data_IF_431377959635
#
_entry.id   IF_431377959635
#
_cell.length_a   1.000
_cell.length_b   1.000
_cell.length_c   1.000
_cell.angle_alpha   90.00
_cell.angle_beta   90.00
_cell.angle_gamma   90.00
#
_symmetry.space_group_name_H-M   'P 1'
#
loop_
_entity.id
_entity.type
_entity.pdbx_description
1 polymer ?
#
# COMPACT_ATOMS: atom_id res chain seq x y z
N UNK A 1 -9.32 43.27 12.96
CA UNK A 1 -9.22 42.63 11.48
C UNK A 1 -7.95 41.82 11.13
N UNK A 2 -8.24 40.20 11.89
CA UNK A 2 -7.11 39.33 11.17
C UNK A 2 -7.12 38.77 10.65
N UNK A 3 -7.83 39.42 9.39
CA UNK A 3 -7.34 39.21 7.92
C UNK A 3 -6.38 38.48 7.48
N UNK A 4 -6.45 37.45 6.58
CA UNK A 4 -5.62 36.49 6.03
C UNK A 4 -4.59 37.45 5.16
N UNK A 5 -3.35 37.23 5.40
CA UNK A 5 -2.15 38.08 4.78
C UNK A 5 -1.47 37.56 3.84
N UNK A 6 -1.94 37.48 2.34
CA UNK A 6 -1.21 36.29 1.40
C UNK A 6 0.07 37.29 0.77
N UNK A 7 1.14 36.62 1.48
CA UNK A 7 2.31 36.83 1.09
C UNK A 7 2.95 36.03 -0.37
N UNK A 8 2.04 35.74 -1.38
CA UNK A 8 2.55 35.26 -2.63
C UNK A 8 1.46 34.01 -3.17
N UNK A 9 1.91 33.20 -3.85
CA UNK A 9 1.27 31.80 -4.63
C UNK A 9 2.40 31.16 -5.04
N UNK A 10 2.47 30.20 -5.04
CA UNK A 10 3.92 29.52 -5.43
C UNK A 10 2.43 27.84 -6.26
N UNK A 11 2.92 28.11 -7.62
CA UNK A 11 1.69 27.43 -8.57
C UNK A 11 2.61 25.95 -8.50
N UNK A 12 2.30 24.87 -7.81
CA UNK A 12 2.42 23.60 -7.60
C UNK A 12 1.66 22.93 -8.99
N UNK A 13 2.14 21.88 -9.32
CA UNK A 13 1.63 20.73 -10.10
C UNK A 13 0.81 19.68 -9.17
N UNK A 14 0.91 19.94 -7.98
CA UNK A 14 -0.18 18.80 -7.13
C UNK A 14 0.17 17.55 -6.63
N UNK A 15 1.09 17.11 -7.26
CA UNK A 15 1.72 15.35 -7.51
C UNK A 15 2.74 14.82 -6.48
N UNK A 16 1.35 14.00 -5.22
CA UNK A 16 1.79 13.64 -4.17
C UNK A 16 1.97 12.16 -4.42
N UNK A 17 3.24 11.96 -4.56
CA UNK A 17 3.97 10.41 -4.80
C UNK A 17 3.23 9.91 -3.61
N UNK A 18 2.16 8.85 -4.58
CA UNK A 18 1.63 7.76 -3.90
C UNK A 18 2.36 6.04 -3.96
N UNK A 19 2.84 5.97 -2.55
CA UNK A 19 3.62 4.40 -2.96
C UNK A 19 2.43 3.52 -1.98
N UNK A 20 2.87 2.05 -2.45
CA UNK A 20 2.43 1.24 -1.72
C UNK A 20 3.24 0.22 -0.15
N UNK A 21 2.23 0.00 0.14
CA UNK A 21 2.82 -1.22 1.23
C UNK A 21 1.50 -2.41 1.15
N UNK A 22 2.46 -3.39 1.47
CA UNK A 22 1.84 -4.91 0.95
C UNK A 22 2.14 -5.65 1.69
N UNK A 23 1.28 -6.12 2.92
CA UNK A 23 1.17 -7.25 3.79
C UNK A 23 1.42 -8.87 3.74
N UNK A 24 1.62 -9.63 3.54
CA UNK A 24 1.16 -11.19 3.68
C UNK A 24 0.76 -11.24 4.93
N UNK A 25 -0.33 -11.75 5.53
CA UNK A 25 -0.68 -12.29 6.87
C UNK A 25 -0.97 -13.24 6.97
N UNK A 26 -0.12 -14.69 7.36
CA UNK A 26 -0.38 -15.83 7.00
C UNK A 26 -1.23 -16.28 8.44
N UNK A 27 -2.29 -17.01 8.09
CA UNK A 27 -3.36 -17.49 9.08
C UNK A 27 -2.85 -19.19 9.46
N UNK A 28 -2.57 -19.42 10.44
CA UNK A 28 -2.31 -20.89 10.52
C UNK A 28 -2.15 -21.32 12.35
N UNK A 29 -1.57 -22.22 12.62
CA UNK A 29 -0.99 -22.43 13.97
C UNK A 29 -0.22 -21.17 14.68
N UNK A 30 0.11 -20.34 13.84
CA UNK A 30 1.40 -19.13 14.73
C UNK A 30 0.77 -18.00 13.41
N UNK A 31 0.34 -17.04 13.39
CA UNK A 31 -0.11 -15.76 12.50
C UNK A 31 1.54 -15.17 12.25
N UNK A 32 1.69 -15.37 11.11
CA UNK A 32 2.49 -14.54 10.46
C UNK A 32 2.22 -12.57 9.78
N UNK A 33 3.77 -12.26 10.02
CA UNK A 33 3.27 -10.90 8.81
C UNK A 33 4.40 -10.91 8.43
N UNK A 34 4.80 -11.05 6.94
CA UNK A 34 5.63 -10.30 5.86
C UNK A 34 5.50 -9.23 5.31
N UNK A 35 6.37 -8.19 5.20
CA UNK A 35 6.34 -7.21 4.59
C UNK A 35 6.93 -7.49 2.67
N UNK A 36 5.77 -7.91 1.91
CA UNK A 36 6.07 -8.30 0.57
C UNK A 36 6.73 -6.93 0.02
N UNK A 37 7.87 -7.16 -0.98
CA UNK A 37 8.52 -6.20 -1.83
C UNK A 37 8.01 -5.92 -2.38
N UNK A 38 7.81 -4.20 -2.71
CA UNK A 38 6.86 -3.08 -3.95
C UNK A 38 8.05 -2.36 -4.71
N UNK A 39 8.36 -3.07 -6.13
CA UNK A 39 9.28 -1.85 -6.66
C UNK A 39 9.01 -1.04 -6.72
N UNK A 40 10.27 0.14 -7.19
CA UNK A 40 10.00 1.82 -7.19
C UNK A 40 8.84 2.55 -7.89
N UNK A 41 8.39 1.73 -9.24
CA UNK A 41 6.99 1.82 -10.11
C UNK A 41 5.78 1.46 -9.71
N UNK A 42 6.05 1.05 -8.37
CA UNK A 42 4.81 0.65 -7.26
C UNK A 42 3.71 -1.01 -7.68
N UNK A 43 5.07 -1.19 -8.17
CA UNK A 43 4.33 -2.99 -9.24
C UNK A 43 4.91 -4.04 -8.11
N UNK A 44 4.17 -5.05 -7.77
CA UNK A 44 4.95 -6.42 -6.93
C UNK A 44 3.89 -7.56 -7.84
N UNK A 45 4.90 -8.59 -7.79
CA UNK A 45 4.62 -9.99 -8.58
C UNK A 45 5.01 -10.66 -7.18
N UNK A 46 4.67 -11.62 -6.46
CA UNK A 46 4.30 -12.40 -5.27
C UNK A 46 4.17 -14.05 -5.51
N UNK A 47 4.93 -14.79 -5.77
CA UNK A 47 4.18 -16.42 -5.12
C UNK A 47 4.18 -16.53 -3.86
N UNK A 48 3.04 -17.15 -3.13
CA UNK A 48 2.45 -17.12 -2.15
C UNK A 48 2.52 -19.11 -2.13
N UNK A 49 2.69 -19.90 -1.43
CA UNK A 49 2.76 -20.56 -0.84
C UNK A 49 1.85 -21.20 0.13
N UNK A 50 0.59 -21.50 -0.49
CA UNK A 50 -0.86 -21.93 0.32
C UNK A 50 -0.59 -23.76 0.36
N UNK A 51 0.10 -24.13 1.61
CA UNK A 51 -0.17 -25.72 1.41
C UNK A 51 1.04 -26.48 1.98
N UNK A 52 0.98 -27.58 2.54
CA UNK A 52 1.68 -28.24 3.51
C UNK A 52 2.29 -28.48 4.66
N UNK A 53 1.63 -27.42 5.51
CA UNK A 53 1.88 -27.01 6.84
C UNK A 53 1.05 -26.00 7.66
N UNK A 54 1.04 -26.09 8.51
CA UNK A 54 0.44 -25.14 9.78
C UNK A 54 -0.03 -23.11 8.59
N UNK A 55 -0.77 -23.53 8.03
CA UNK A 55 -1.21 -22.01 7.18
C UNK A 55 -1.77 -22.51 5.72
N UNK A 56 -3.02 -22.57 6.17
CA UNK A 56 -4.59 -22.70 4.88
C UNK A 56 -4.69 -21.73 4.54
N UNK A 57 -4.60 -20.64 5.04
CA UNK A 57 -5.31 -19.43 4.73
C UNK A 57 -4.05 -18.37 5.04
N UNK A 58 -3.86 -17.42 4.09
CA UNK A 58 -3.75 -16.16 3.70
C UNK A 58 -4.32 -14.87 3.15
N UNK A 59 -4.01 -13.84 4.27
CA UNK A 59 -4.57 -12.58 4.00
C UNK A 59 -3.52 -11.60 3.54
N UNK A 60 -4.00 -10.94 2.12
CA UNK A 60 -3.10 -9.87 1.79
C UNK A 60 -3.57 -8.71 1.54
N UNK A 61 -3.31 -7.73 2.89
CA UNK A 61 -3.15 -5.92 2.82
C UNK A 61 -2.24 -5.27 1.85
N UNK A 62 -3.20 -4.38 1.06
CA UNK A 62 -2.57 -3.72 0.15
C UNK A 62 -3.23 -2.19 1.16
N UNK A 63 -2.35 -1.18 1.02
CA UNK A 63 -2.45 0.13 1.68
C UNK A 63 -1.80 1.24 1.15
N UNK A 64 -2.63 2.09 0.34
CA UNK A 64 -1.72 3.18 -0.14
C UNK A 64 -0.95 4.42 0.49
N UNK A 65 0.37 4.99 0.94
CA UNK A 65 1.14 5.76 1.22
C UNK A 65 1.30 6.68 0.47
N UNK A 66 0.31 7.68 1.21
CA UNK A 66 -0.23 9.12 0.33
C UNK A 66 0.02 10.48 1.51
N UNK A 67 1.34 10.74 1.93
CA UNK A 67 1.54 12.10 2.86
C UNK A 67 0.48 13.13 2.49
N UNK A 68 -0.36 13.23 3.43
CA UNK A 68 -1.19 14.74 3.57
C UNK A 68 -2.07 15.01 2.55
N UNK A 69 -2.49 13.45 2.20
CA UNK A 69 -3.83 13.84 0.97
C UNK A 69 -4.76 12.43 1.45
N UNK A 70 -6.39 12.95 1.67
CA UNK A 70 -7.09 11.83 1.95
C UNK A 70 -7.55 11.07 0.83
N UNK A 71 -6.80 10.94 -0.47
CA UNK A 71 -7.38 10.58 -2.14
C UNK A 71 -7.48 8.84 -1.95
N UNK A 72 -8.33 8.84 -2.51
CA UNK A 72 -8.35 7.20 -2.55
C UNK A 72 -7.31 6.30 -3.30
N UNK A 73 -6.36 5.36 -2.72
CA UNK A 73 -5.35 5.12 -3.41
C UNK A 73 -6.42 4.00 -4.38
N UNK A 74 -6.11 4.22 -5.58
CA UNK A 74 -6.35 3.01 -6.59
C UNK A 74 -5.52 2.15 -6.65
N UNK A 75 -5.93 0.55 -7.12
CA UNK A 75 -4.86 -0.32 -7.13
C UNK A 75 -5.71 -1.48 -7.95
N UNK A 76 -4.38 -2.25 -8.69
CA UNK A 76 -4.97 -3.25 -9.36
C UNK A 76 -4.49 -4.72 -8.91
N UNK A 77 -5.25 -5.64 -9.11
CA UNK A 77 -4.39 -6.50 -7.77
C UNK A 77 -5.40 -7.90 -9.26
N UNK A 78 -4.09 -8.99 -9.59
CA UNK A 78 -4.47 -10.36 -9.77
C UNK A 78 -4.34 -11.27 -9.31
N UNK A 79 -5.22 -12.39 -9.69
CA UNK A 79 -4.56 -13.56 -8.18
C UNK A 79 -4.62 -14.80 -9.40
N UNK A 80 -4.13 -15.31 -9.72
CA UNK A 80 -3.70 -16.45 -10.47
C UNK A 80 -3.20 -17.92 -9.78
N UNK A 81 -3.91 -18.79 -10.21
CA UNK A 81 -3.07 -20.69 -9.53
C UNK A 81 -2.79 -21.36 -10.58
#
# INVERSE_FOLDING_TARGET
DGGWDPAGFVRTDNLVPQRYLALLIGLGDTITVERLPVAEDQTGTWTVGLGSGNGHEAMLVLSGLAPLTAHPALYELTIEQ
#
